data_IF_739733795643
#
_entry.id   IF_739733795643
#
_cell.length_a   1.000
_cell.length_b   1.000
_cell.length_c   1.000
_cell.angle_alpha   90.00
_cell.angle_beta   90.00
_cell.angle_gamma   90.00
#
_symmetry.space_group_name_H-M   'P 1'
#
loop_
_entity.id
_entity.type
_entity.pdbx_description
1 polymer ?
#
# COMPACT_ATOMS: atom_id res chain seq x y z
N UNK A 1 -55.12 44.82 36.56
CA UNK A 1 -54.68 45.39 35.17
C UNK A 1 -52.72 44.34 34.99
N UNK A 2 -52.58 43.78 34.32
CA UNK A 2 -52.16 43.69 33.13
C UNK A 2 -50.83 44.21 32.68
N UNK A 3 -49.97 43.31 32.01
CA UNK A 3 -48.62 43.29 31.40
C UNK A 3 -47.18 43.45 32.49
N UNK A 4 -46.23 42.23 32.05
CA UNK A 4 -46.44 41.36 30.85
C UNK A 4 -45.06 40.68 31.04
N UNK A 5 -45.33 39.15 30.99
CA UNK A 5 -43.97 38.45 31.10
C UNK A 5 -42.91 38.69 29.93
N UNK A 6 -42.32 38.74 29.63
CA UNK A 6 -41.31 38.64 29.02
C UNK A 6 -40.40 37.05 28.41
N UNK A 7 -40.61 36.97 27.53
CA UNK A 7 -40.05 35.59 27.08
C UNK A 7 -38.59 35.31 26.84
N UNK A 8 -37.44 35.28 27.15
CA UNK A 8 -36.09 35.11 26.72
C UNK A 8 -35.87 34.75 25.45
N UNK A 9 -35.77 34.89 24.37
CA UNK A 9 -35.68 33.60 23.53
C UNK A 9 -33.86 33.44 23.42
N UNK A 10 -34.13 32.27 23.65
CA UNK A 10 -32.24 32.13 23.56
C UNK A 10 -32.24 31.17 22.15
N UNK A 11 -31.86 32.08 21.23
CA UNK A 11 -31.26 32.26 19.91
C UNK A 11 -29.80 30.85 19.64
N UNK A 12 -30.62 29.70 19.43
CA UNK A 12 -29.34 29.02 18.94
C UNK A 12 -28.94 29.16 18.05
N UNK A 13 -27.68 29.60 17.89
CA UNK A 13 -26.87 29.69 16.99
C UNK A 13 -26.59 28.04 15.69
N UNK A 14 -27.06 27.91 15.40
CA UNK A 14 -26.75 26.73 14.75
C UNK A 14 -25.28 27.48 13.66
N UNK A 15 -24.39 26.80 14.33
CA UNK A 15 -23.23 26.73 13.15
C UNK A 15 -23.33 25.92 12.28
N UNK A 16 -24.15 26.21 11.54
CA UNK A 16 -23.51 25.14 10.01
C UNK A 16 -22.21 25.05 9.85
N UNK A 17 -22.03 23.52 9.69
CA UNK A 17 -20.80 23.38 9.25
C UNK A 17 -20.40 24.00 7.79
N UNK A 18 -19.71 25.01 7.77
CA UNK A 18 -18.90 25.33 6.33
C UNK A 18 -18.61 23.98 5.32
N UNK A 19 -19.58 23.77 4.38
CA UNK A 19 -19.05 22.55 3.84
C UNK A 19 -17.62 22.99 2.51
N UNK A 20 -16.41 22.83 3.21
CA UNK A 20 -15.11 23.70 2.27
C UNK A 20 -15.69 23.10 1.14
N UNK A 21 -15.49 23.79 -0.31
CA UNK A 21 -15.65 23.42 -1.27
C UNK A 21 -14.64 22.48 -1.87
N UNK A 22 -15.25 20.99 -2.44
CA UNK A 22 -14.69 20.05 -2.81
C UNK A 22 -13.68 20.42 -3.97
N UNK A 23 -12.59 20.21 -4.05
CA UNK A 23 -11.59 20.59 -5.53
C UNK A 23 -12.02 19.00 -6.06
N UNK A 24 -12.37 19.43 -7.57
CA UNK A 24 -13.05 18.55 -8.36
C UNK A 24 -11.83 17.62 -8.89
N UNK A 25 -10.59 17.12 -8.21
CA UNK A 25 -9.95 15.80 -8.55
C UNK A 25 -10.98 15.00 -8.72
N UNK A 26 -11.38 15.08 -10.26
CA UNK A 26 -12.24 14.75 -10.95
C UNK A 26 -12.50 13.52 -10.82
N UNK A 27 -14.02 13.40 -11.04
CA UNK A 27 -14.56 11.81 -10.77
C UNK A 27 -14.26 10.64 -11.58
N UNK A 28 -13.20 9.93 -10.39
CA UNK A 28 -12.22 8.27 -10.73
C UNK A 28 -13.06 7.27 -10.44
N UNK A 29 -13.20 6.21 -11.69
CA UNK A 29 -13.85 5.22 -11.63
C UNK A 29 -13.30 4.04 -10.02
N UNK A 30 -14.46 3.86 -9.83
CA UNK A 30 -14.70 2.81 -8.39
C UNK A 30 -14.00 1.66 -8.94
N UNK A 31 -13.95 0.60 -10.05
CA UNK A 31 -13.61 -0.33 -10.23
C UNK A 31 -13.42 -1.01 -11.20
N UNK A 32 -12.65 -1.81 -11.63
CA UNK A 32 -12.84 -2.44 -13.60
C UNK A 32 -13.42 -3.78 -13.83
N UNK A 33 -14.06 -4.76 -12.43
CA UNK A 33 -14.36 -5.78 -12.84
C UNK A 33 -15.45 -5.69 -11.59
N UNK A 34 -17.08 -5.40 -12.27
CA UNK A 34 -18.33 -5.94 -11.54
C UNK A 34 -18.47 -7.29 -11.71
N UNK A 35 -18.70 -7.83 -10.35
CA UNK A 35 -19.26 -9.23 -10.71
C UNK A 35 -20.78 -9.36 -11.23
N UNK A 36 -20.76 -10.30 -11.74
CA UNK A 36 -22.25 -10.94 -12.45
C UNK A 36 -23.45 -10.61 -11.65
N UNK A 37 -24.41 -10.45 -11.60
CA UNK A 37 -25.80 -10.06 -10.56
C UNK A 37 -26.14 -11.41 -10.15
N UNK A 38 -25.88 -13.01 -11.17
CA UNK A 38 -26.23 -13.77 -10.93
C UNK A 38 -25.56 -14.50 -9.39
N UNK A 39 -24.06 -13.75 -9.69
CA UNK A 39 -22.95 -14.65 -8.28
C UNK A 39 -22.80 -13.87 -7.18
N UNK A 40 -23.37 -12.02 -6.80
CA UNK A 40 -23.32 -11.14 -5.87
C UNK A 40 -24.24 -10.27 -6.58
N UNK A 41 -25.41 -9.91 -5.70
CA UNK A 41 -26.57 -9.15 -5.76
C UNK A 41 -26.45 -7.83 -4.35
N UNK A 42 -25.01 -7.92 -3.72
CA UNK A 42 -24.50 -6.90 -2.64
C UNK A 42 -24.32 -5.44 -2.63
N UNK A 43 -24.40 -4.84 -2.06
CA UNK A 43 -23.48 -3.50 -2.21
C UNK A 43 -22.26 -3.73 -3.06
N UNK A 44 -22.13 -2.57 -4.15
CA UNK A 44 -20.73 -2.60 -4.93
C UNK A 44 -19.76 -1.63 -4.33
N UNK A 45 -18.34 -1.51 -4.24
CA UNK A 45 -17.36 -1.40 -3.47
C UNK A 45 -17.62 0.27 -4.74
N UNK A 46 -17.28 1.56 -3.42
CA UNK A 46 -17.34 2.81 -4.16
C UNK A 46 -16.06 3.36 -3.62
N UNK A 47 -15.52 3.86 -4.23
CA UNK A 47 -14.07 4.82 -4.23
C UNK A 47 -14.28 5.92 -3.22
N UNK A 48 -13.55 6.18 -1.90
CA UNK A 48 -13.34 7.13 -1.30
C UNK A 48 -12.64 8.15 -1.65
N UNK A 49 -12.63 8.60 -2.90
CA UNK A 49 -12.03 9.69 -3.41
C UNK A 49 -11.96 11.24 -3.20
N UNK A 50 -12.91 11.68 -2.00
CA UNK A 50 -13.15 13.29 -1.34
C UNK A 50 -11.97 13.97 -1.21
N UNK A 51 -10.43 14.00 -1.45
CA UNK A 51 -9.41 14.64 -1.39
C UNK A 51 -9.62 15.97 -0.83
N UNK A 52 -8.90 16.04 0.56
CA UNK A 52 -8.84 17.37 1.53
C UNK A 52 -8.12 18.48 0.26
N UNK A 53 -8.85 19.85 0.52
CA UNK A 53 -8.71 21.18 -0.51
C UNK A 53 -7.43 21.89 0.36
N UNK A 54 -7.75 21.15 1.54
CA UNK A 54 -6.53 22.12 2.20
C UNK A 54 -5.94 21.31 3.54
N UNK A 55 -4.53 21.60 3.32
CA UNK A 55 -4.06 20.14 4.22
C UNK A 55 -3.90 20.51 5.60
N UNK A 56 -4.56 19.55 6.43
CA UNK A 56 -5.03 19.26 7.55
C UNK A 56 -3.83 20.31 8.30
N UNK A 57 -4.16 20.66 9.52
CA UNK A 57 -3.01 21.84 9.99
C UNK A 57 -1.87 20.61 11.06
N UNK A 58 -0.72 21.40 11.43
CA UNK A 58 -0.23 20.31 12.28
C UNK A 58 -0.09 19.67 13.15
N UNK A 59 -1.52 20.42 13.94
CA UNK A 59 -2.03 19.80 14.85
C UNK A 59 -2.66 18.40 15.28
N UNK A 60 -3.17 18.13 14.04
CA UNK A 60 -4.23 17.16 13.33
C UNK A 60 -3.12 16.13 13.41
N UNK A 61 -1.92 15.61 13.86
CA UNK A 61 -0.90 14.25 13.82
C UNK A 61 -1.90 13.33 14.56
N UNK A 62 -2.03 12.49 14.20
CA UNK A 62 -2.53 10.77 15.05
C UNK A 62 -1.92 11.03 16.41
N UNK A 63 -2.65 10.27 17.29
CA UNK A 63 -2.27 10.71 18.96
C UNK A 63 -1.18 9.90 19.32
N UNK A 64 -0.49 8.42 18.12
CA UNK A 64 0.07 7.45 18.27
C UNK A 64 1.40 8.38 18.30
N UNK A 65 1.55 9.28 17.91
CA UNK A 65 3.13 10.23 17.39
C UNK A 65 3.91 10.54 18.59
N UNK A 66 2.94 10.26 19.63
CA UNK A 66 4.13 10.59 20.21
C UNK A 66 4.60 9.28 21.33
N UNK A 67 4.41 8.30 20.40
CA UNK A 67 4.53 6.96 20.95
C UNK A 67 5.67 6.58 20.21
N UNK A 68 6.26 7.17 19.34
CA UNK A 68 7.17 6.92 18.72
C UNK A 68 8.12 6.84 20.14
N UNK A 69 9.50 5.46 20.03
CA UNK A 69 10.40 5.65 20.15
C UNK A 69 11.49 6.62 20.24
N UNK A 70 12.03 7.27 21.13
CA UNK A 70 12.87 8.83 21.62
C UNK A 70 14.06 8.09 20.89
N UNK A 71 14.88 6.69 21.17
CA UNK A 71 15.87 6.13 19.89
C UNK A 71 15.06 4.94 19.43
N UNK A 72 14.90 5.08 18.33
CA UNK A 72 14.38 3.44 17.68
C UNK A 72 15.83 2.75 17.64
N UNK A 73 15.64 1.15 18.04
CA UNK A 73 16.19 0.28 18.24
C UNK A 73 15.60 -1.48 17.51
N UNK A 74 16.81 -2.47 17.63
CA UNK A 74 15.81 -3.37 16.69
C UNK A 74 15.21 -4.37 18.00
N UNK A 75 15.43 -4.09 18.85
CA UNK A 75 14.53 -4.47 19.96
C UNK A 75 13.04 -3.77 19.95
N UNK A 76 11.94 -5.14 19.61
CA UNK A 76 10.81 -4.92 18.95
C UNK A 76 9.48 -4.42 20.25
N UNK A 77 10.24 -4.68 21.35
CA UNK A 77 9.33 -4.55 22.71
C UNK A 77 9.22 -2.69 22.99
N UNK A 78 10.53 -2.08 22.71
CA UNK A 78 10.23 -0.50 22.35
C UNK A 78 9.52 0.14 21.24
N UNK A 79 8.99 -0.93 20.25
CA UNK A 79 7.77 -0.48 19.51
C UNK A 79 6.76 -1.09 19.90
N UNK A 80 6.46 -1.94 20.31
CA UNK A 80 5.06 -2.48 20.90
C UNK A 80 3.76 -1.94 20.72
N UNK A 81 3.96 -1.19 21.66
CA UNK A 81 2.93 0.21 22.25
C UNK A 81 2.67 1.26 20.86
N UNK A 82 3.49 1.12 20.06
CA UNK A 82 3.66 2.27 18.75
C UNK A 82 2.61 1.06 17.76
N UNK A 83 3.29 0.27 17.64
CA UNK A 83 2.82 -0.86 16.47
C UNK A 83 1.14 -0.77 17.17
N UNK A 84 1.02 -1.25 18.49
CA UNK A 84 -0.25 -1.82 18.69
C UNK A 84 -1.19 -0.36 18.81
N UNK A 85 -1.35 0.72 18.35
CA UNK A 85 -1.87 2.15 18.74
C UNK A 85 -1.72 2.30 17.24
N UNK A 86 -1.21 2.02 15.95
CA UNK A 86 -1.17 2.41 15.08
C UNK A 86 -1.91 1.26 14.07
N UNK A 87 -2.06 -0.22 14.67
CA UNK A 87 -3.14 -0.74 14.44
C UNK A 87 -4.31 -0.15 14.88
N UNK A 88 -4.53 0.00 16.05
CA UNK A 88 -6.03 0.47 16.30
C UNK A 88 -6.08 1.88 15.62
N UNK A 89 -5.89 2.71 15.32
CA UNK A 89 -5.77 3.96 14.59
C UNK A 89 -6.41 3.08 12.86
N UNK A 90 -6.20 2.03 12.29
CA UNK A 90 -6.17 1.43 11.02
C UNK A 90 -7.33 1.14 11.04
N UNK A 91 -7.70 0.16 12.37
CA UNK A 91 -8.88 -0.55 12.70
C UNK A 91 -10.24 0.22 12.95
N UNK A 92 -10.08 1.38 13.32
CA UNK A 92 -11.03 2.30 14.34
C UNK A 92 -12.28 2.95 13.64
N UNK A 93 -13.27 2.25 13.58
CA UNK A 93 -14.12 2.26 12.78
C UNK A 93 -14.33 1.66 11.40
N UNK A 94 -13.57 1.38 11.35
CA UNK A 94 -13.51 0.47 9.84
C UNK A 94 -13.86 -1.16 9.58
N UNK A 95 -13.16 -1.63 11.40
CA UNK A 95 -13.88 -3.07 11.15
C UNK A 95 -15.55 -2.71 11.84
N UNK A 96 -15.83 -1.95 12.13
CA UNK A 96 -17.62 -1.73 12.20
C UNK A 96 -18.64 -1.33 11.14
N UNK A 97 -17.77 -0.55 10.09
CA UNK A 97 -18.53 -0.82 8.21
C UNK A 97 -18.05 -1.84 7.49
N UNK A 98 -17.47 -2.64 7.79
CA UNK A 98 -16.81 -3.70 6.94
C UNK A 98 -15.93 -3.09 5.47
N UNK A 99 -15.28 -2.40 6.27
CA UNK A 99 -14.25 -1.55 5.64
C UNK A 99 -14.09 -0.69 4.25
N UNK A 100 -16.34 0.00 4.55
CA UNK A 100 -16.65 0.27 3.77
C UNK A 100 -16.27 2.22 4.46
N UNK A 101 -15.14 2.47 3.79
CA UNK A 101 -14.17 3.59 5.06
C UNK A 101 -14.59 5.14 4.52
N UNK A 102 -15.87 5.13 3.61
CA UNK A 102 -16.48 6.31 3.71
C UNK A 102 -17.42 6.66 4.47
N UNK A 103 -17.84 5.25 5.09
CA UNK A 103 -18.86 5.20 6.16
C UNK A 103 -17.94 5.34 7.56
N UNK A 104 -17.06 5.54 7.92
CA UNK A 104 -16.21 5.98 8.79
C UNK A 104 -16.46 7.08 9.14
N UNK A 105 -17.52 7.09 10.76
CA UNK A 105 -17.77 8.20 11.16
C UNK A 105 -16.73 8.98 12.62
N UNK A 106 -15.70 7.94 13.01
CA UNK A 106 -14.12 8.49 13.86
C UNK A 106 -13.23 8.99 12.80
N UNK A 107 -13.55 8.99 11.83
CA UNK A 107 -12.11 9.23 10.67
C UNK A 107 -12.67 9.39 9.81
N UNK A 108 -12.10 10.37 8.44
CA UNK A 108 -12.13 10.16 7.27
C UNK A 108 -10.53 9.17 6.33
N UNK A 109 -11.44 8.35 5.69
CA UNK A 109 -10.32 7.61 4.70
C UNK A 109 -10.29 7.58 3.45
N UNK A 110 -9.64 7.46 2.79
CA UNK A 110 -9.49 7.90 0.98
C UNK A 110 -8.24 6.55 0.70
N UNK A 111 -9.33 6.35 -0.56
CA UNK A 111 -8.27 5.21 -1.86
C UNK A 111 -7.59 5.78 -2.72
N UNK A 112 -6.58 5.29 -3.15
CA UNK A 112 -5.66 5.49 -4.79
C UNK A 112 -6.36 5.85 -6.11
N UNK A 113 -6.49 6.73 -6.97
CA UNK A 113 -7.41 6.74 -7.79
C UNK A 113 -6.57 5.67 -8.72
N UNK A 114 -7.23 5.63 -9.94
CA UNK A 114 -6.46 5.02 -10.93
C UNK A 114 -5.94 3.49 -11.05
N UNK A 115 -6.42 2.73 -9.99
CA UNK A 115 -6.25 1.25 -9.22
C UNK A 115 -7.34 0.35 -10.19
N UNK A 116 -8.43 1.01 -11.04
CA UNK A 116 -9.44 0.05 -11.69
C UNK A 116 -9.12 -0.22 -13.13
N UNK A 117 -8.18 0.24 -13.86
CA UNK A 117 -7.44 0.43 -14.80
C UNK A 117 -6.77 -0.96 -14.95
N UNK A 118 -7.16 -1.41 -16.03
CA UNK A 118 -6.09 -2.91 -16.91
C UNK A 118 -6.47 -4.40 -15.74
N UNK A 119 -5.75 -5.43 -16.34
CA UNK A 119 -5.82 -6.43 -16.70
C UNK A 119 -5.77 -6.65 -14.92
N UNK A 120 -5.27 -6.71 -14.20
CA UNK A 120 -5.01 -6.18 -12.61
C UNK A 120 -6.02 -5.49 -11.95
N UNK A 121 -6.54 -4.48 -12.48
CA UNK A 121 -7.95 -3.64 -12.14
C UNK A 121 -8.67 -4.32 -10.78
N UNK A 122 -8.75 -3.35 -10.00
CA UNK A 122 -9.60 -3.77 -8.89
C UNK A 122 -10.87 -4.06 -9.29
N UNK A 123 -11.53 -4.99 -8.28
CA UNK A 123 -12.77 -5.93 -8.14
C UNK A 123 -13.75 -5.14 -7.58
N UNK A 124 -15.36 -5.24 -7.90
CA UNK A 124 -16.25 -4.18 -8.07
C UNK A 124 -16.98 -4.77 -6.11
N UNK A 125 -16.33 -5.66 -5.54
CA UNK A 125 -17.44 -6.19 -4.28
C UNK A 125 -16.44 -5.30 -3.14
N UNK A 126 -15.28 -5.65 -2.96
CA UNK A 126 -14.44 -4.85 -1.15
C UNK A 126 -13.39 -3.80 -2.20
N UNK A 127 -13.10 -3.28 -3.61
CA UNK A 127 -12.52 -2.66 -3.94
C UNK A 127 -10.73 -3.59 -4.14
N UNK A 128 -10.93 -4.59 -4.17
CA UNK A 128 -9.51 -5.02 -3.86
C UNK A 128 -8.71 -5.33 -5.37
N UNK A 129 -7.54 -4.98 -5.48
CA UNK A 129 -6.68 -5.12 -6.11
C UNK A 129 -5.86 -6.21 -6.03
N UNK A 130 -5.50 -6.83 -7.38
CA UNK A 130 -4.54 -8.48 -7.45
C UNK A 130 -3.11 -7.72 -7.31
N UNK A 131 -2.65 -8.45 -6.08
CA UNK A 131 -0.94 -8.44 -5.79
C UNK A 131 -0.18 -9.78 -6.10
N UNK A 132 0.48 -10.41 -5.11
CA UNK A 132 1.53 -11.19 -5.67
C UNK A 132 0.82 -12.95 -5.43
N UNK A 133 1.55 -14.04 -6.31
CA UNK A 133 1.31 -15.23 -5.91
C UNK A 133 1.93 -15.86 -5.01
N UNK A 134 0.80 -16.22 -3.70
CA UNK A 134 1.79 -16.94 -3.11
C UNK A 134 2.43 -18.73 -3.20
N UNK A 135 4.02 -18.89 -3.20
CA UNK A 135 4.29 -20.15 -3.56
C UNK A 135 3.92 -21.12 -2.35
N UNK A 136 4.48 -22.07 -3.09
CA UNK A 136 4.64 -23.25 -2.32
C UNK A 136 5.30 -23.34 -1.46
N UNK A 137 5.22 -23.70 0.02
CA UNK A 137 5.59 -23.66 1.39
C UNK A 137 6.09 -22.28 1.54
N UNK A 138 5.54 -21.17 1.14
CA UNK A 138 5.94 -19.67 1.63
C UNK A 138 5.20 -19.97 2.79
N UNK A 139 4.18 -20.06 2.92
CA UNK A 139 2.80 -19.59 4.21
C UNK A 139 3.08 -20.84 5.25
N UNK A 140 3.69 -22.13 5.10
CA UNK A 140 3.68 -23.34 5.87
C UNK A 140 3.56 -24.23 5.51
N UNK A 141 5.22 -25.26 5.95
CA UNK A 141 5.42 -26.75 5.46
C UNK A 141 4.39 -27.44 4.87
N UNK A 142 3.50 -27.42 5.37
CA UNK A 142 2.06 -27.94 5.00
C UNK A 142 1.56 -27.77 3.58
N UNK A 143 1.38 -26.70 3.58
CA UNK A 143 1.28 -25.75 2.26
C UNK A 143 1.75 -26.15 0.84
N UNK A 144 1.44 -26.89 0.02
CA UNK A 144 1.64 -27.39 -0.96
C UNK A 144 1.52 -26.67 -2.55
N UNK A 145 -0.16 -26.51 -2.34
CA UNK A 145 -0.33 -25.79 -3.31
C UNK A 145 -0.48 -24.25 -3.69
N UNK A 146 0.05 -23.72 -4.51
CA UNK A 146 0.03 -22.27 -5.01
C UNK A 146 -1.55 -21.53 -4.26
N UNK A 147 -1.16 -19.96 -3.88
CA UNK A 147 -2.41 -19.34 -4.22
C UNK A 147 -2.00 -17.99 -4.65
N UNK A 148 -2.87 -16.47 -4.51
CA UNK A 148 -2.86 -15.57 -4.92
C UNK A 148 -3.25 -14.46 -3.94
N UNK A 149 -2.84 -13.18 -3.87
CA UNK A 149 -3.25 -12.19 -2.77
C UNK A 149 -4.00 -11.11 -3.85
N UNK A 150 -4.81 -10.55 -2.59
CA UNK A 150 -5.91 -9.44 -2.44
C UNK A 150 -5.87 -8.15 -2.15
N UNK A 151 -5.65 -7.06 -2.27
CA UNK A 151 -5.64 -6.12 -1.05
C UNK A 151 -6.17 -5.04 -1.41
N UNK A 152 -6.52 -4.04 -0.94
CA UNK A 152 -7.43 -2.78 -0.53
C UNK A 152 -6.29 -1.89 0.61
N UNK A 153 -5.95 -0.86 0.15
CA UNK A 153 -5.43 0.53 0.90
C UNK A 153 -5.56 1.77 0.60
N UNK A 154 -5.65 2.01 2.22
CA UNK A 154 -6.37 3.56 2.74
C UNK A 154 -5.79 4.63 2.89
N UNK A 155 -5.34 5.79 2.84
CA UNK A 155 -5.01 7.11 3.42
C UNK A 155 -5.64 7.83 4.25
N UNK A 156 -5.12 8.59 5.51
CA UNK A 156 -5.91 9.15 6.02
C UNK A 156 -6.12 10.21 5.44
N UNK A 157 -6.69 11.44 5.99
CA UNK A 157 -6.87 12.73 5.59
C UNK A 157 -5.30 13.51 4.74
N UNK A 158 -4.59 13.43 6.16
CA UNK A 158 -3.04 13.98 5.98
C UNK A 158 -2.72 13.39 4.68
N UNK A 159 -2.31 11.89 4.50
CA UNK A 159 -2.08 11.57 3.13
C UNK A 159 -2.66 11.93 1.45
N UNK A 160 -3.98 11.84 2.24
CA UNK A 160 -5.38 11.83 0.88
C UNK A 160 -5.05 13.66 -0.07
N UNK A 161 -4.72 14.39 1.34
CA UNK A 161 -4.54 15.94 0.62
C UNK A 161 -3.02 15.85 -0.15
N UNK A 162 -2.46 14.97 0.08
CA UNK A 162 -1.08 14.98 -0.96
C UNK A 162 -1.52 14.48 -2.55
N UNK A 163 -2.00 13.24 -2.59
CA UNK A 163 -2.97 12.95 -3.37
C UNK A 163 -3.73 13.22 -4.39
N UNK A 164 -4.86 14.25 -3.21
CA UNK A 164 -5.49 15.31 -4.32
C UNK A 164 -4.84 16.54 -4.79
N UNK A 165 -3.18 16.77 -4.24
CA UNK A 165 -2.97 17.62 -5.45
C UNK A 165 -2.25 17.22 -6.27
N UNK A 166 -1.62 15.77 -6.48
CA UNK A 166 -1.23 15.31 -7.52
C UNK A 166 -2.15 14.76 -8.47
N UNK A 167 -3.56 14.77 -8.35
CA UNK A 167 -4.57 15.01 -9.29
C UNK A 167 -5.54 15.94 -8.92
N UNK A 168 -4.80 17.03 -8.78
CA UNK A 168 -5.64 17.96 -8.49
C UNK A 168 -5.87 18.33 -10.40
N UNK A 169 -5.36 18.33 -11.01
CA UNK A 169 -6.27 18.39 -12.68
C UNK A 169 -6.19 17.03 -13.19
N UNK A 170 -7.51 16.31 -12.71
CA UNK A 170 -7.50 14.68 -13.13
C UNK A 170 -7.38 14.48 -14.28
N UNK A 171 -6.98 15.27 -15.35
CA UNK A 171 -6.76 15.16 -16.67
C UNK A 171 -5.57 15.68 -17.16
N UNK A 172 -4.46 16.12 -16.09
CA UNK A 172 -3.19 16.64 -16.04
C UNK A 172 -2.37 16.48 -14.64
N UNK A 173 -2.62 15.04 -14.42
CA UNK A 173 -1.63 14.61 -12.53
C UNK A 173 0.02 15.35 -12.88
N UNK A 174 0.05 15.73 -11.23
CA UNK A 174 1.35 16.14 -11.42
C UNK A 174 2.25 14.96 -10.43
N UNK A 175 2.89 14.12 -11.38
CA UNK A 175 4.03 13.45 -10.64
C UNK A 175 5.16 14.28 -9.82
N UNK A 176 5.33 15.43 -9.89
CA UNK A 176 6.78 16.34 -9.36
C UNK A 176 5.83 16.20 -8.06
N UNK A 177 4.77 16.59 -7.73
CA UNK A 177 4.35 16.94 -6.32
C UNK A 177 4.45 16.27 -5.14
N UNK A 178 5.09 14.58 -5.59
CA UNK A 178 5.52 13.43 -4.33
C UNK A 178 6.93 13.84 -4.49
N UNK A 179 7.87 14.54 -4.92
CA UNK A 179 9.20 14.59 -4.88
C UNK A 179 9.41 16.08 -4.32
N UNK A 180 11.57 15.46 -3.92
CA UNK A 180 11.80 16.94 -3.89
C UNK A 180 11.35 17.92 -4.09
N UNK A 181 11.23 19.21 -3.39
CA UNK A 181 11.12 19.40 -2.25
C UNK A 181 9.56 19.15 -1.62
N UNK A 182 8.78 18.42 -2.59
CA UNK A 182 7.85 18.14 -1.65
C UNK A 182 8.07 16.79 -1.19
N UNK A 183 6.91 15.86 -0.40
CA UNK A 183 6.72 14.22 -0.28
C UNK A 183 5.39 14.17 0.38
N UNK A 184 5.05 13.42 0.49
CA UNK A 184 3.81 12.65 1.27
C UNK A 184 3.94 13.86 2.84
N UNK A 185 3.19 14.61 3.74
CA UNK A 185 3.12 15.26 4.76
C UNK A 185 3.65 14.27 6.15
N UNK A 186 3.74 14.70 6.89
CA UNK A 186 4.45 14.33 8.26
C UNK A 186 2.87 13.63 8.86
N UNK A 187 2.88 12.82 9.39
CA UNK A 187 1.67 12.10 9.90
C UNK A 187 0.78 11.93 8.86
N UNK A 188 1.08 11.54 7.48
CA UNK A 188 0.54 10.72 6.68
C UNK A 188 0.51 8.78 6.97
N UNK A 189 -0.90 8.11 7.14
CA UNK A 189 -0.91 7.00 7.41
C UNK A 189 -1.26 6.18 6.31
N UNK A 190 -0.84 5.22 5.80
CA UNK A 190 -1.22 3.87 5.07
C UNK A 190 -1.87 3.03 6.06
N UNK A 191 -3.17 2.66 5.83
CA UNK A 191 -3.27 1.27 6.16
C UNK A 191 -3.89 0.39 5.40
N UNK A 192 -3.28 -1.11 4.78
CA UNK A 192 -3.33 -2.04 3.61
C UNK A 192 -3.79 -3.62 4.33
N UNK A 193 -5.24 -3.92 4.08
CA UNK A 193 -5.30 -5.09 4.02
C UNK A 193 -4.71 -6.03 3.31
N UNK A 194 -4.44 -7.10 3.35
CA UNK A 194 -4.17 -8.34 2.41
C UNK A 194 -5.19 -9.56 2.81
N UNK A 195 -5.45 -9.97 1.86
CA UNK A 195 -6.73 -11.32 1.44
C UNK A 195 -6.21 -12.77 0.95
N UNK A 196 -5.82 -13.70 1.38
CA UNK A 196 -5.68 -14.48 0.39
C UNK A 196 -6.69 -15.50 -0.21
N UNK A 197 -6.38 -16.13 -1.55
CA UNK A 197 -7.11 -16.97 -2.16
C UNK A 197 -6.21 -18.30 -1.71
N UNK A 198 -5.99 -19.24 -1.01
CA UNK A 198 -5.38 -20.40 -0.45
C UNK A 198 -6.39 -21.83 -0.27
N UNK A 199 -5.69 -22.71 -0.17
CA UNK A 199 -6.17 -23.77 0.67
C UNK A 199 -6.12 -23.99 1.66
N UNK A 200 -6.84 -23.27 2.77
CA UNK A 200 -6.61 -22.69 4.30
C UNK A 200 -6.49 -24.38 5.20
N UNK A 201 -6.79 -25.03 4.27
CA UNK A 201 -6.24 -26.80 5.02
C UNK A 201 -5.01 -26.94 5.38
N UNK A 202 -4.51 -25.82 4.64
CA UNK A 202 -2.82 -26.54 4.49
C UNK A 202 -1.86 -25.28 5.16
N UNK A 203 -2.72 -24.07 5.51
CA UNK A 203 -2.54 -23.13 6.66
C UNK A 203 -2.79 -23.17 7.75
N UNK A 204 -2.04 -23.88 9.01
CA UNK A 204 -2.46 -23.91 10.38
C UNK A 204 -3.18 -22.43 10.81
N UNK A 205 -2.26 -21.69 11.11
CA UNK A 205 -2.24 -19.81 11.21
C UNK A 205 -3.79 -19.43 10.46
N UNK A 206 -4.18 -20.16 9.50
CA UNK A 206 -5.57 -19.25 9.01
C UNK A 206 -7.03 -19.87 9.32
N UNK A 207 -6.87 -20.35 11.01
CA UNK A 207 -8.02 -20.75 11.70
C UNK A 207 -8.65 -19.77 11.43
N UNK A 208 -10.25 -20.07 11.56
CA UNK A 208 -11.24 -19.33 11.63
C UNK A 208 -10.99 -17.24 11.39
N UNK A 209 -10.33 -17.72 9.85
CA UNK A 209 -10.65 -16.36 9.22
C UNK A 209 -11.47 -15.31 9.15
N UNK A 210 -11.21 -13.95 9.17
CA UNK A 210 -11.63 -12.89 8.44
C UNK A 210 -12.19 -13.42 7.08
N UNK A 211 -13.36 -13.29 6.37
CA UNK A 211 -13.34 -14.16 5.42
C UNK A 211 -14.27 -12.45 4.73
N UNK A 212 -13.96 -12.37 3.45
CA UNK A 212 -14.56 -11.42 2.53
C UNK A 212 -14.92 -12.14 0.91
N UNK A 213 -16.22 -11.67 0.24
CA UNK A 213 -16.21 -12.28 -0.57
C UNK A 213 -15.64 -11.09 -1.88
N UNK A 214 -14.87 -11.87 -2.69
CA UNK A 214 -13.95 -11.27 -3.74
C UNK A 214 -14.51 -11.96 -5.44
N UNK A 215 -14.79 -10.39 -6.40
CA UNK A 215 -15.10 -10.82 -7.60
C UNK A 215 -13.32 -11.28 -8.21
N UNK A 216 -12.44 -12.30 -7.52
CA UNK A 216 -11.05 -12.47 -8.06
C UNK A 216 -10.91 -13.46 -9.33
N UNK A 217 -9.78 -13.11 -9.70
CA UNK A 217 -9.27 -14.18 -10.82
C UNK A 217 -9.35 -15.87 -10.14
N UNK A 218 -9.50 -16.78 -11.18
CA UNK A 218 -9.97 -18.38 -10.92
C UNK A 218 -8.72 -18.92 -10.07
N UNK A 219 -7.36 -18.11 -10.91
CA UNK A 219 -5.92 -18.79 -10.41
C UNK A 219 -4.93 -17.33 -10.98
N UNK A 220 -3.98 -17.38 -10.10
CA UNK A 220 -3.03 -16.58 -10.51
C UNK A 220 -2.83 -16.08 -11.45
N UNK A 221 -2.39 -16.85 -12.68
CA UNK A 221 -2.36 -16.41 -13.83
C UNK A 221 -3.99 -16.38 -14.71
N UNK A 222 -4.76 -16.36 -14.59
CA UNK A 222 -5.60 -16.50 -15.11
C UNK A 222 -6.53 -15.02 -15.56
N UNK A 223 -6.93 -14.88 -16.73
CA UNK A 223 -8.03 -13.58 -16.36
C UNK A 223 -9.19 -13.75 -16.24
N UNK A 224 -9.59 -15.42 -16.29
CA UNK A 224 -11.04 -15.19 -15.59
C UNK A 224 -11.49 -15.27 -14.27
N UNK A 225 -12.75 -14.53 -14.06
CA UNK A 225 -12.84 -13.96 -12.64
C UNK A 225 -14.21 -15.26 -11.96
N UNK A 226 -14.01 -14.93 -10.83
CA UNK A 226 -15.47 -15.43 -10.05
C UNK A 226 -15.48 -14.89 -8.77
N UNK A 227 -16.66 -15.16 -7.83
CA UNK A 227 -17.20 -14.36 -6.56
C UNK A 227 -16.42 -15.74 -5.84
N UNK A 228 -15.85 -15.63 -4.98
CA UNK A 228 -15.02 -16.47 -4.14
C UNK A 228 -15.12 -16.10 -2.80
N UNK A 229 -14.46 -16.93 -1.87
CA UNK A 229 -13.90 -16.30 -0.03
C UNK A 229 -12.69 -16.10 -0.43
N UNK A 230 -11.71 -14.86 0.33
CA UNK A 230 -10.72 -14.59 0.06
C UNK A 230 -10.57 -14.42 1.95
N UNK A 231 -9.30 -14.50 2.37
CA UNK A 231 -9.45 -14.75 3.87
C UNK A 231 -7.90 -13.93 4.16
N UNK A 232 -8.66 -13.01 5.27
CA UNK A 232 -7.70 -11.99 6.12
C UNK A 232 -6.06 -12.72 6.28
N UNK A 233 -5.30 -12.10 5.76
CA UNK A 233 -3.61 -12.33 5.99
C UNK A 233 -2.56 -12.27 6.67
N UNK A 234 -2.96 -10.68 6.52
CA UNK A 234 -1.78 -9.52 6.44
C UNK A 234 -2.64 -8.27 6.67
N UNK A 235 -1.99 -7.23 7.46
CA UNK A 235 -2.13 -6.18 7.54
C UNK A 235 -0.95 -5.08 7.21
N UNK A 236 -0.65 -4.25 6.15
CA UNK A 236 0.59 -3.44 6.09
C UNK A 236 -0.32 -2.03 6.67
N UNK A 237 1.43 -1.66 7.09
CA UNK A 237 1.17 0.00 7.54
C UNK A 237 2.41 0.68 7.10
N UNK A 238 2.41 2.04 6.48
CA UNK A 238 3.16 2.81 6.40
C UNK A 238 2.57 4.32 6.85
N UNK A 239 3.83 4.96 8.07
CA UNK A 239 3.82 5.92 8.70
C UNK A 239 4.80 7.09 7.78
N UNK A 240 4.60 8.17 7.83
CA UNK A 240 5.29 9.33 7.47
C UNK A 240 5.91 9.89 8.54
N UNK A 241 6.79 9.88 8.92
CA UNK A 241 7.92 10.81 10.13
C UNK A 241 8.90 11.03 9.76
N UNK A 242 8.98 12.52 10.00
CA UNK A 242 10.37 13.24 9.64
C UNK A 242 11.26 13.50 10.72
N UNK A 243 11.18 12.52 11.94
CA UNK A 243 12.40 12.43 12.91
C UNK A 243 13.16 10.94 12.26
N UNK A 244 12.53 10.49 11.75
CA UNK A 244 13.30 8.96 10.79
C UNK A 244 14.09 9.75 9.53
N UNK A 245 15.35 10.47 9.63
CA UNK A 245 16.35 11.50 9.00
C UNK A 245 16.54 10.86 7.56
N UNK A 246 16.83 9.30 7.55
CA UNK A 246 17.52 8.39 6.31
C UNK A 246 16.26 8.52 5.27
N UNK A 247 15.06 7.79 5.73
CA UNK A 247 14.40 7.53 4.77
C UNK A 247 12.91 8.35 5.15
N UNK A 248 12.17 8.67 6.14
CA UNK A 248 11.40 9.57 6.38
C UNK A 248 10.05 8.59 6.41
N UNK A 249 10.28 7.45 6.66
CA UNK A 249 9.16 6.84 6.93
C UNK A 249 9.41 5.51 7.35
N UNK A 250 8.28 4.60 8.28
CA UNK A 250 8.34 3.64 9.11
C UNK A 250 7.05 2.32 8.69
N UNK A 251 7.77 1.80 8.01
CA UNK A 251 7.15 0.72 7.59
C UNK A 251 6.58 -0.42 8.48
N UNK A 252 5.58 -1.15 8.74
CA UNK A 252 5.02 -2.50 10.10
C UNK A 252 4.13 -3.46 8.87
N UNK A 253 4.12 -4.51 9.48
CA UNK A 253 3.73 -5.91 8.72
C UNK A 253 3.40 -6.31 10.19
N UNK A 254 1.82 -7.00 9.81
CA UNK A 254 1.03 -7.93 10.63
C UNK A 254 0.57 -9.27 10.28
N UNK A 255 0.59 -9.99 10.75
CA UNK A 255 0.26 -11.34 10.06
C UNK A 255 -0.93 -11.39 10.56
N UNK A 256 -2.26 -12.33 9.83
CA UNK A 256 -3.00 -13.19 10.66
C UNK A 256 -2.86 -14.44 11.01
N UNK A 257 -3.13 -14.35 12.67
CA UNK A 257 -3.51 -16.15 13.47
C UNK A 257 -4.18 -16.19 14.24
N UNK A 258 -5.46 -16.80 13.79
CA UNK A 258 -6.59 -17.10 13.94
C UNK A 258 -6.60 -18.14 15.72
N UNK A 259 -5.41 -18.70 16.05
CA UNK A 259 -5.66 -19.31 17.57
C UNK A 259 -5.03 -18.45 18.61
N UNK A 260 -4.83 -16.93 18.39
CA UNK A 260 -5.26 -16.01 19.63
C UNK A 260 -6.65 -15.63 19.49
N UNK A 261 -7.16 -15.67 19.43
CA UNK A 261 -8.54 -15.54 19.70
C UNK A 261 -9.30 -16.37 19.54
N UNK A 262 -9.11 -17.87 18.69
CA UNK A 262 -9.97 -18.59 18.40
C UNK A 262 -11.31 -18.68 17.44
N UNK A 263 -11.85 -17.76 17.17
CA UNK A 263 -12.38 -16.64 16.49
C UNK A 263 -12.14 -15.67 15.42
N UNK A 264 -13.12 -15.84 14.50
CA UNK A 264 -12.97 -14.92 13.51
C UNK A 264 -12.94 -13.22 14.21
N UNK A 265 -12.14 -12.65 13.60
CA UNK A 265 -11.55 -10.89 14.20
C UNK A 265 -10.33 -10.47 13.61
N UNK A 266 -10.38 -9.11 13.39
CA UNK A 266 -9.44 -8.29 12.91
C UNK A 266 -8.56 -7.90 14.54
N UNK A 267 -8.66 -8.62 15.78
CA UNK A 267 -7.78 -9.05 16.64
C UNK A 267 -6.40 -10.10 16.07
N UNK A 268 -7.07 -10.75 16.04
CA UNK A 268 -5.87 -11.82 15.29
C UNK A 268 -4.87 -11.04 14.42
N UNK A 269 -4.69 -10.25 14.16
CA UNK A 269 -3.43 -9.37 13.33
C UNK A 269 -2.52 -8.88 14.79
N UNK A 270 -1.35 -10.38 14.30
CA UNK A 270 -0.46 -9.89 15.29
C UNK A 270 0.98 -9.33 14.64
N UNK A 271 2.04 -8.63 15.02
CA UNK A 271 2.51 -7.47 14.49
C UNK A 271 3.70 -8.77 14.10
N UNK A 272 4.41 -8.97 12.98
CA UNK A 272 5.93 -9.39 12.67
C UNK A 272 6.69 -8.37 13.14
N UNK A 273 6.59 -7.04 12.31
CA UNK A 273 7.75 -6.33 12.85
C UNK A 273 7.89 -4.74 11.97
N UNK A 274 8.36 -4.24 12.25
CA UNK A 274 8.27 -2.70 12.53
C UNK A 274 9.71 -2.41 11.57
N UNK A 275 10.27 -1.67 10.33
CA UNK A 275 11.27 -0.81 9.80
C UNK A 275 11.21 0.68 9.75
N UNK A 276 12.48 1.23 9.65
CA UNK A 276 12.45 2.10 9.07
C UNK A 276 14.17 2.77 8.31
N UNK A 277 14.54 1.60 7.84
CA UNK A 277 15.36 1.80 6.93
C UNK A 277 15.85 -0.09 6.63
N UNK A 278 16.88 -0.02 5.46
CA UNK A 278 17.33 -1.34 5.11
C UNK A 278 18.68 -1.77 5.44
N UNK A 279 19.55 -1.05 6.41
CA UNK A 279 20.44 -1.61 6.71
C UNK A 279 21.43 -1.58 5.61
N UNK A 280 22.06 -0.79 4.65
CA UNK A 280 22.73 -0.68 3.43
C UNK A 280 24.08 -1.49 3.88
N UNK A 281 24.64 -1.71 4.96
CA UNK A 281 25.63 -2.12 5.32
C UNK A 281 26.01 -3.80 5.63
N UNK A 282 24.57 -4.04 6.12
CA UNK A 282 24.31 -5.96 6.20
C UNK A 282 24.13 -6.59 5.13
N UNK A 283 25.37 -6.87 4.51
CA UNK A 283 25.71 -7.47 3.17
C UNK A 283 25.22 -8.97 3.06
N UNK A 284 24.80 -9.96 4.18
CA UNK A 284 24.82 -11.17 4.17
C UNK A 284 23.40 -11.94 3.81
N UNK A 285 23.39 -13.20 3.59
CA UNK A 285 22.45 -14.09 3.48
C UNK A 285 22.32 -15.22 4.61
N UNK A 286 22.32 -15.20 5.90
CA UNK A 286 22.18 -16.38 6.64
C UNK A 286 20.86 -16.23 7.21
N UNK A 287 20.22 -14.85 6.99
CA UNK A 287 18.60 -15.44 7.76
C UNK A 287 18.20 -15.42 6.78
N UNK A 288 18.10 -15.85 5.79
CA UNK A 288 16.97 -15.63 4.09
C UNK A 288 17.10 -16.93 4.91
N UNK A 289 15.06 -17.38 4.91
CA UNK A 289 14.22 -19.01 5.14
C UNK A 289 12.63 -18.56 4.23
N UNK A 290 13.04 -18.64 2.63
CA UNK A 290 11.68 -18.26 2.04
C UNK A 290 10.76 -19.29 2.44
N UNK A 291 10.91 -20.90 2.95
CA UNK A 291 10.35 -22.00 3.42
C UNK A 291 10.22 -21.47 5.09
N UNK A 292 9.91 -21.15 5.69
CA UNK A 292 10.26 -21.28 6.81
C UNK A 292 9.62 -22.06 7.77
N UNK A 293 10.26 -22.93 8.44
CA UNK A 293 10.03 -24.02 9.58
C UNK A 293 9.84 -22.94 11.11
N UNK A 294 10.89 -21.91 11.05
CA UNK A 294 11.45 -20.95 11.89
C UNK A 294 11.35 -19.93 11.55
N UNK A 295 11.09 -18.78 12.40
CA UNK A 295 11.37 -17.08 11.65
C UNK A 295 12.73 -16.83 11.84
N UNK A 296 13.64 -16.31 11.00
CA UNK A 296 15.07 -16.60 11.87
C UNK A 296 15.50 -14.99 11.44
N UNK A 297 15.11 -13.98 12.36
CA UNK A 297 15.72 -13.12 13.11
C UNK A 297 17.36 -12.37 13.09
N UNK A 298 17.40 -11.69 11.97
CA UNK A 298 18.85 -11.23 12.30
C UNK A 298 19.33 -9.80 12.80
N UNK A 299 20.23 -10.15 14.53
CA UNK A 299 20.58 -9.62 15.32
C UNK A 299 21.67 -8.64 14.50
N UNK A 300 22.05 -8.72 13.36
CA UNK A 300 23.11 -7.47 12.97
C UNK A 300 22.18 -6.00 12.56
N UNK A 301 20.79 -6.43 12.11
CA UNK A 301 19.74 -5.62 11.20
C UNK A 301 19.80 -4.08 12.66
N UNK A 302 19.87 -3.48 12.32
CA UNK A 302 19.49 -2.15 13.23
C UNK A 302 18.39 -1.01 12.74
N UNK A 303 17.76 -0.99 11.76
CA UNK A 303 16.62 -0.49 11.18
C UNK A 303 15.62 -1.46 10.95
N UNK A 304 15.61 -2.62 11.56
CA UNK A 304 14.98 -3.10 11.65
C UNK A 304 14.21 -4.20 13.07
N UNK A 305 13.47 -3.96 13.78
CA UNK A 305 12.49 -4.55 14.83
C UNK A 305 11.69 -5.88 14.77
N UNK A 306 11.68 -6.94 14.99
CA UNK A 306 10.88 -8.27 15.13
C UNK A 306 10.46 -8.78 16.04
N UNK A 307 8.95 -9.06 15.78
CA UNK A 307 8.58 -9.64 17.02
C UNK A 307 9.13 -11.40 17.23
N UNK A 308 9.63 -11.46 17.97
CA UNK A 308 10.27 -12.46 18.66
C UNK A 308 9.52 -13.85 19.28
N UNK A 309 8.30 -13.73 19.74
CA UNK A 309 7.13 -14.02 20.10
C UNK A 309 6.59 -15.11 19.53
N UNK A 310 6.95 -16.10 19.10
CA UNK A 310 6.55 -17.78 18.74
C UNK A 310 5.30 -17.87 19.53
N UNK A 311 5.07 -17.66 20.83
CA UNK A 311 3.73 -18.23 21.15
C UNK A 311 2.25 -17.52 20.39
N UNK A 312 2.71 -16.26 19.69
CA UNK A 312 1.42 -15.43 19.11
C UNK A 312 1.71 -15.28 17.69
N UNK A 313 3.23 -15.38 17.39
CA UNK A 313 3.33 -15.74 15.58
C UNK A 313 3.73 -17.37 15.44
N UNK A 314 2.89 -17.44 14.18
CA UNK A 314 3.22 -18.64 13.52
C UNK A 314 4.89 -18.59 12.77
N UNK A 315 5.44 -19.74 12.70
CA UNK A 315 6.91 -20.06 11.51
C UNK A 315 6.36 -18.81 10.38
N UNK A 316 7.34 -17.87 10.22
CA UNK A 316 6.86 -17.23 9.26
C UNK A 316 8.36 -16.98 8.19
N UNK A 317 8.08 -16.39 7.17
CA UNK A 317 9.62 -15.62 6.53
C UNK A 317 9.52 -14.50 6.42
N UNK A 318 11.19 -13.90 6.81
CA UNK A 318 11.01 -12.53 6.51
C UNK A 318 10.92 -12.29 4.82
N UNK A 319 12.12 -11.06 5.50
CA UNK A 319 12.02 -10.24 3.89
C UNK A 319 14.19 -11.12 3.73
N UNK A 320 14.78 -10.07 2.53
CA UNK A 320 15.90 -10.78 2.72
C UNK A 320 16.80 -10.52 3.62
N UNK A 321 17.82 -11.57 4.32
CA UNK A 321 18.50 -11.56 5.23
C UNK A 321 17.77 -11.15 6.73
N UNK A 322 16.52 -11.03 7.04
CA UNK A 322 16.11 -10.93 8.08
C UNK A 322 14.81 -9.72 8.03
N UNK A 323 15.53 -8.68 7.19
CA UNK A 323 14.85 -7.54 7.19
C UNK A 323 13.06 -7.49 7.06
N UNK A 324 12.21 -6.72 7.78
CA UNK A 324 11.13 -6.69 7.47
C UNK A 324 10.61 -7.02 6.35
N UNK A 325 9.68 -8.23 5.65
CA UNK A 325 8.49 -8.47 4.62
C UNK A 325 7.28 -8.61 5.62
N UNK A 326 6.29 -8.87 4.66
CA UNK A 326 4.67 -9.38 5.25
C UNK A 326 4.91 -11.21 4.73
N UNK A 327 4.29 -11.55 5.22
CA UNK A 327 4.23 -13.42 4.85
C UNK A 327 3.56 -14.04 3.34
N UNK A 328 3.31 -12.14 3.02
CA UNK A 328 2.83 -13.16 1.53
C UNK A 328 3.88 -12.22 0.35
N UNK A 329 4.75 -11.63 0.83
CA UNK A 329 5.51 -10.72 0.36
C UNK A 329 6.44 -11.76 -0.57
N UNK A 330 7.27 -11.00 -1.31
CA UNK A 330 8.38 -11.56 -1.93
C UNK A 330 9.82 -11.58 -1.15
N UNK A 331 10.29 -12.95 -0.89
CA UNK A 331 11.41 -12.81 0.29
C UNK A 331 12.67 -12.52 0.13
N UNK A 332 12.88 -12.21 -0.67
CA UNK A 332 13.96 -11.81 -1.35
C UNK A 332 14.17 -10.14 -1.33
N UNK A 333 13.21 -9.55 -1.09
CA UNK A 333 12.81 -7.57 -0.67
C UNK A 333 12.65 -8.27 0.88
N UNK A 334 12.52 -6.29 1.15
CA UNK A 334 11.67 -6.14 2.69
C UNK A 334 10.57 -4.72 2.25
N UNK A 335 9.71 -4.45 3.09
CA UNK A 335 9.06 -3.65 2.73
C UNK A 335 9.59 -2.38 2.33
N UNK A 336 10.69 -2.60 2.43
CA UNK A 336 11.28 -0.48 2.03
C UNK A 336 11.39 -0.66 1.07
N UNK A 337 12.97 -1.81 0.53
CA UNK A 337 13.46 -2.08 -0.70
C UNK A 337 11.92 -1.93 -1.89
N UNK A 338 11.20 -2.64 -1.45
CA UNK A 338 10.18 -3.00 -2.65
C UNK A 338 9.77 -1.32 -3.08
N UNK A 339 9.27 -1.02 -1.50
CA UNK A 339 8.08 0.77 -1.66
C UNK A 339 9.37 1.85 -2.69
N UNK A 340 10.40 1.67 -1.98
CA UNK A 340 11.49 2.72 -2.30
C UNK A 340 11.64 2.92 -3.83
N UNK A 341 11.11 1.81 -5.05
CA UNK A 341 11.30 2.01 -6.41
C UNK A 341 9.85 2.53 -6.83
N UNK A 342 9.14 2.58 -5.92
CA UNK A 342 8.09 3.69 -6.48
C UNK A 342 8.35 4.85 -7.11
N UNK A 343 8.54 5.31 -8.59
CA UNK A 343 8.72 6.56 -9.17
C UNK A 343 7.45 6.49 -10.32
N UNK A 344 7.80 7.71 -10.83
CA UNK A 344 7.33 8.03 -12.46
C UNK A 344 7.93 8.53 -13.76
N UNK A 345 8.40 8.57 -14.80
CA UNK A 345 7.78 7.20 -15.19
C UNK A 345 8.86 5.57 -14.30
N UNK A 346 7.77 4.71 -14.18
CA UNK A 346 8.60 3.34 -13.61
C UNK A 346 9.60 2.83 -14.00
N UNK A 347 11.14 3.33 -13.91
CA UNK A 347 12.03 2.82 -14.51
C UNK A 347 12.77 2.24 -13.84
N UNK A 348 12.66 1.85 -12.63
CA UNK A 348 13.25 0.51 -11.34
C UNK A 348 12.39 -0.25 -11.26
N UNK A 349 13.39 -1.59 -11.18
CA UNK A 349 11.98 -3.15 -10.93
C UNK A 349 12.04 -2.86 -9.16
N UNK A 350 10.85 -3.35 -9.46
CA UNK A 350 10.88 -3.55 -7.60
C UNK A 350 11.83 -4.63 -6.96
N UNK A 351 12.49 -5.44 -7.19
CA UNK A 351 13.38 -5.98 -6.18
C UNK A 351 14.59 -6.87 -7.64
N UNK A 352 15.93 -7.31 -6.84
CA UNK A 352 16.46 -7.74 -7.82
C UNK A 352 16.85 -8.73 -8.91
N UNK A 353 15.80 -9.85 -8.34
CA UNK A 353 15.55 -10.95 -8.86
C UNK A 353 14.28 -10.87 -9.86
N UNK A 354 13.81 -9.97 -10.16
CA UNK A 354 12.36 -9.88 -10.95
C UNK A 354 13.45 -9.27 -12.84
N UNK A 355 14.86 -8.70 -12.67
CA UNK A 355 15.66 -8.65 -13.99
C UNK A 355 15.68 -9.95 -14.69
N UNK A 356 15.81 -10.38 -15.89
CA UNK A 356 16.45 -11.73 -16.64
C UNK A 356 17.49 -11.78 -16.25
N UNK A 357 18.72 -11.08 -15.63
CA UNK A 357 20.02 -11.18 -14.68
C UNK A 357 20.42 -11.09 -13.53
N UNK A 358 19.79 -11.52 -12.61
CA UNK A 358 19.82 -11.01 -11.00
C UNK A 358 21.11 -10.66 -11.15
N UNK A 359 21.91 -9.76 -10.16
CA UNK A 359 22.69 -9.49 -9.77
C UNK A 359 23.09 -10.74 -8.52
N UNK A 360 24.14 -10.82 -8.24
CA UNK A 360 24.81 -11.73 -7.20
C UNK A 360 24.35 -11.43 -6.21
N UNK A 361 23.77 -12.24 -5.12
CA UNK A 361 23.55 -11.54 -3.99
C UNK A 361 24.50 -11.15 -3.24
N UNK A 362 24.16 -9.97 -2.10
CA UNK A 362 25.06 -9.20 -1.39
C UNK A 362 26.43 -8.25 -2.37
N UNK A 363 26.37 -8.51 -3.89
CA UNK A 363 26.81 -7.47 -4.72
C UNK A 363 26.62 -6.33 -4.42
N UNK A 364 27.46 -5.04 -4.65
CA UNK A 364 27.01 -3.74 -4.79
C UNK A 364 25.83 -3.05 -5.72
N UNK A 365 25.52 -4.32 -6.74
CA UNK A 365 24.22 -4.20 -7.67
C UNK A 365 23.37 -4.60 -7.08
N UNK A 366 23.08 -5.58 -6.42
CA UNK A 366 21.80 -6.52 -5.18
C UNK A 366 21.65 -5.00 -4.10
N UNK A 367 22.79 -4.41 -3.64
CA UNK A 367 22.40 -3.74 -2.56
C UNK A 367 21.82 -2.14 -3.01
N UNK A 368 21.58 -1.97 -4.00
CA UNK A 368 21.13 -0.88 -4.81
C UNK A 368 19.47 -1.24 -4.42
N UNK A 369 19.27 -2.21 -4.18
CA UNK A 369 17.80 -2.43 -3.77
C UNK A 369 17.18 -2.10 -2.02
N UNK A 370 18.75 -2.08 -1.35
CA UNK A 370 18.90 -1.73 0.22
C UNK A 370 19.68 -0.90 1.06
N UNK A 371 19.76 0.23 -0.37
CA UNK A 371 19.85 1.48 0.26
C UNK A 371 18.98 2.26 1.09
N UNK A 372 19.48 3.17 1.69
CA UNK A 372 17.90 4.39 2.36
C UNK A 372 17.59 5.33 1.27
N UNK A 373 16.57 5.99 0.81
CA UNK A 373 16.28 6.64 -0.29
C UNK A 373 15.72 7.63 0.90
N UNK A 374 16.23 8.77 0.91
CA UNK A 374 15.05 10.02 1.47
C UNK A 374 13.80 10.21 1.12
N UNK A 375 12.82 10.29 1.83
CA UNK A 375 11.38 11.08 1.12
C UNK A 375 11.45 11.92 0.01
N UNK A 376 10.73 11.66 -1.02
CA UNK A 376 10.38 12.80 -2.04
C UNK A 376 11.33 12.51 -3.10
N UNK A 377 12.90 11.49 -2.61
CA UNK A 377 13.79 11.06 -3.84
C UNK A 377 13.22 9.79 -4.44
N UNK A 378 13.53 9.70 -5.83
CA UNK A 378 13.45 8.87 -6.48
C UNK A 378 14.65 7.69 -6.47
N UNK A 379 14.37 6.38 -6.95
CA UNK A 379 15.09 5.31 -7.18
C UNK A 379 16.23 5.35 -8.22
N UNK A 380 16.01 5.88 -9.40
CA UNK A 380 16.07 6.11 -10.29
C UNK A 380 16.40 7.43 -10.48
N UNK A 381 17.30 7.98 -11.36
CA UNK A 381 17.86 9.10 -11.43
C UNK A 381 17.47 10.08 -12.83
N UNK A 382 16.52 10.92 -12.83
CA UNK A 382 15.53 11.72 -13.78
C UNK A 382 14.51 10.92 -13.81
N UNK A 383 13.97 10.42 -12.75
CA UNK A 383 12.34 10.14 -12.31
C UNK A 383 11.82 10.67 -11.46
N UNK A 384 10.37 10.94 -10.90
CA UNK A 384 9.55 11.74 -10.42
C UNK A 384 9.32 10.89 -9.11
N UNK A 385 9.57 10.97 -7.81
CA UNK A 385 9.50 9.78 -6.71
C UNK A 385 8.05 9.52 -6.39
N UNK A 386 7.15 8.65 -5.89
CA UNK A 386 6.09 8.47 -5.68
C UNK A 386 6.33 8.35 -3.71
N UNK A 387 7.14 9.00 -3.50
CA UNK A 387 7.57 8.77 -2.49
C UNK A 387 6.90 7.66 -1.38
N UNK A 388 7.89 6.24 -1.65
CA UNK A 388 7.19 5.18 -1.73
C UNK A 388 5.82 4.28 -1.21
N UNK A 389 5.39 5.19 -2.17
CA UNK A 389 3.97 4.95 -2.75
C UNK A 389 3.63 4.17 -4.04
N UNK A 390 3.97 2.71 -4.26
CA UNK A 390 3.78 1.95 -5.40
C UNK A 390 2.23 2.04 -5.63
N UNK A 391 1.50 2.28 -4.78
CA UNK A 391 -0.08 2.67 -5.18
C UNK A 391 -0.70 4.00 -6.52
N UNK A 392 0.24 5.29 -6.01
CA UNK A 392 0.37 6.45 -6.33
C UNK A 392 1.32 5.55 -7.84
N UNK A 393 2.74 5.39 -7.85
CA UNK A 393 3.35 5.14 -9.31
C UNK A 393 2.52 4.27 -10.31
N UNK A 394 1.48 3.60 -9.50
CA UNK A 394 1.11 2.46 -10.75
C UNK A 394 0.08 3.23 -10.68
N UNK A 395 -0.95 4.44 -9.96
CA UNK A 395 -2.01 4.97 -10.68
C UNK A 395 -1.23 5.95 -11.58
N UNK A 396 -0.23 6.56 -11.58
CA UNK A 396 0.08 7.40 -12.17
C UNK A 396 0.66 6.52 -14.22
N UNK A 397 0.90 5.40 -13.84
CA UNK A 397 1.38 4.38 -14.92
C UNK A 397 -0.16 4.20 -15.61
N UNK A 398 -0.92 3.82 -15.40
CA UNK A 398 -2.49 3.21 -15.21
C UNK A 398 -2.96 4.79 -16.37
N UNK A 399 -3.05 5.93 -15.50
CA UNK A 399 -3.41 6.83 -16.00
C UNK A 399 -3.08 7.51 -17.81
N UNK A 400 -1.66 6.91 -17.60
CA UNK A 400 -0.68 7.57 -18.80
C UNK A 400 -0.72 6.47 -19.76
N UNK A 401 -0.86 5.27 -19.54
CA UNK A 401 -1.29 3.89 -20.51
C UNK A 401 -2.35 4.09 -21.00
N UNK A 402 -4.16 4.79 -20.33
CA UNK A 402 -5.30 4.78 -20.79
C UNK A 402 -5.03 6.29 -21.80
N UNK A 403 -4.41 6.94 -21.11
CA UNK A 403 -4.03 8.08 -22.19
C UNK A 403 -3.47 8.03 -23.41
N UNK A 404 -2.50 6.78 -23.80
CA UNK A 404 -1.96 6.07 -24.63
C UNK A 404 -2.76 5.19 -25.85
N UNK A 405 -3.50 4.58 -24.89
CA UNK A 405 -3.98 3.62 -25.78
C UNK A 405 -5.89 3.40 -25.81
N UNK A 406 -6.39 3.99 -24.98
CA UNK A 406 -8.14 3.87 -24.73
C UNK A 406 -8.11 5.72 -24.84
N UNK A 407 -7.62 6.53 -24.52
CA UNK A 407 -8.32 8.19 -24.24
C UNK A 407 -8.04 9.18 -25.33
N UNK A 408 -7.08 8.69 -25.99
CA UNK A 408 -7.46 9.59 -27.22
C UNK A 408 -6.66 10.45 -28.04
N UNK A 409 -6.64 11.24 -29.31
CA UNK A 409 -5.59 11.87 -30.57
C UNK A 409 -6.12 13.40 -29.68
N UNK A 410 -5.20 14.11 -28.59
CA UNK A 410 -5.42 15.56 -28.54
C UNK A 410 -5.39 16.22 -29.59
N UNK A 411 -6.00 17.25 -29.44
CA UNK A 411 -6.47 18.64 -30.18
C UNK A 411 -5.61 18.88 -31.20
N UNK A 412 -4.41 18.75 -31.20
CA UNK A 412 -2.97 18.81 -32.37
C UNK A 412 -2.85 17.52 -32.93
N UNK A 413 -4.10 16.46 -32.68
CA UNK A 413 -3.89 15.16 -33.31
C UNK A 413 -3.38 13.80 -32.99
N UNK A 414 -2.04 14.39 -32.10
CA UNK A 414 -1.49 13.36 -31.39
C UNK A 414 -1.72 12.90 -29.80
N UNK A 415 -1.07 11.60 -29.77
CA UNK A 415 -1.25 11.18 -28.39
C UNK A 415 -0.35 11.55 -27.22
N UNK A 416 -0.16 11.23 -26.26
CA UNK A 416 1.31 11.25 -24.89
C UNK A 416 2.60 11.05 -25.61
N UNK A 417 1.97 9.81 -25.97
CA UNK A 417 3.38 8.76 -26.26
C UNK A 417 4.26 9.84 -27.49
N UNK A 418 3.19 10.10 -28.51
CA UNK A 418 4.06 11.07 -29.73
C UNK A 418 4.41 12.12 -29.29
N UNK A 419 3.64 13.01 -27.90
CA UNK A 419 4.36 13.84 -28.01
C UNK A 419 5.69 13.97 -27.24
N UNK A 420 6.09 12.87 -26.61
CA UNK A 420 6.96 12.68 -25.57
C UNK A 420 7.83 12.21 -26.81
N UNK A 421 7.40 11.13 -27.64
CA UNK A 421 8.57 11.09 -28.86
C UNK A 421 9.34 11.96 -29.42
N UNK A 422 8.88 13.12 -29.75
CA UNK A 422 8.75 14.65 -30.44
C UNK A 422 10.05 15.05 -29.35
N UNK A 423 9.32 15.72 -27.63
CA UNK A 423 10.41 16.14 -27.59
C UNK A 423 11.55 15.18 -26.73
N UNK A 424 11.72 13.88 -27.08
CA UNK A 424 13.07 13.06 -27.15
C UNK A 424 13.58 13.75 -28.51
N UNK A 425 13.15 13.26 -29.49
CA UNK A 425 13.82 13.73 -30.83
C UNK A 425 14.50 14.69 -30.96
N UNK A 426 14.03 16.15 -29.90
CA UNK A 426 14.74 17.28 -30.02
C UNK A 426 15.65 17.30 -29.02
N UNK A 427 15.71 16.30 -28.11
CA UNK A 427 16.34 16.27 -26.97
C UNK A 427 17.83 15.28 -27.20
N UNK A 428 17.26 14.56 -28.09
CA UNK A 428 17.81 13.10 -28.49
C UNK A 428 19.15 13.47 -29.53
N UNK A 429 19.99 14.37 -29.45
CA UNK A 429 21.45 14.01 -29.84
C UNK A 429 22.39 12.34 -29.43
N UNK A 430 22.32 12.48 -28.17
CA UNK A 430 23.11 10.97 -27.50
C UNK A 430 22.91 10.42 -26.58
N UNK A 431 21.52 9.95 -26.06
CA UNK A 431 20.90 9.26 -25.07
C UNK A 431 19.95 7.83 -25.52
N UNK A 432 20.37 6.54 -25.42
CA UNK A 432 20.06 5.44 -25.58
C UNK A 432 18.20 5.62 -24.70
N UNK A 433 17.29 5.08 -25.54
CA UNK A 433 16.12 4.65 -24.84
C UNK A 433 15.75 4.06 -23.32
N UNK A 434 15.83 4.33 -22.36
CA UNK A 434 15.94 3.51 -21.02
C UNK A 434 14.69 3.25 -21.11
N UNK A 435 14.27 1.88 -20.62
CA UNK A 435 12.61 0.73 -20.65
C UNK A 435 11.75 1.01 -19.72
N UNK A 436 10.81 1.84 -19.76
CA UNK A 436 10.04 2.01 -18.89
C UNK A 436 9.55 0.28 -18.49
N UNK A 437 9.48 0.17 -17.05
CA UNK A 437 8.50 -0.92 -16.47
C UNK A 437 7.27 -0.55 -15.84
N UNK A 438 6.20 -1.68 -15.97
CA UNK A 438 5.38 -1.87 -15.02
C UNK A 438 5.83 -1.89 -13.44
N UNK A 439 4.60 -1.17 -12.79
CA UNK A 439 4.58 -1.16 -11.67
C UNK A 439 4.12 -2.86 -10.91
N UNK A 440 5.09 -3.67 -11.19
CA UNK A 440 5.02 -4.65 -10.88
C UNK A 440 4.94 -5.63 -9.80
N UNK A 441 4.15 -6.30 -9.25
CA UNK A 441 3.95 -6.57 -7.76
C UNK A 441 5.00 -8.59 -8.03
N UNK A 442 4.83 -9.04 -8.89
CA UNK A 442 5.41 -9.92 -9.17
C UNK A 442 5.32 -10.00 -10.91
N UNK A 443 6.41 -11.12 -11.45
CA UNK A 443 6.70 -11.47 -12.99
C UNK A 443 5.31 -11.91 -13.82
N UNK A 444 4.99 -13.00 -13.15
CA UNK A 444 3.76 -13.79 -13.44
C UNK A 444 2.85 -12.74 -13.94
N UNK A 445 2.68 -11.57 -13.67
CA UNK A 445 1.51 -10.58 -13.91
C UNK A 445 1.77 -10.29 -15.39
N UNK A 446 2.66 -10.16 -15.93
CA UNK A 446 3.41 -9.62 -17.41
C UNK A 446 2.60 -10.57 -18.14
N UNK A 447 2.34 -11.94 -18.07
CA UNK A 447 1.76 -12.52 -18.69
C UNK A 447 -0.19 -12.44 -19.03
N UNK A 448 -0.38 -11.18 -18.16
CA UNK A 448 -1.82 -10.84 -18.10
C UNK A 448 -2.01 -9.62 -18.94
N UNK A 449 -0.67 -8.48 -18.56
CA UNK A 449 -0.20 -6.96 -19.30
C UNK A 449 -0.44 -7.59 -21.06
#
# INVERSE_FOLDING_TARGET
MRNAQGTLIFTLALATPLLAPVAQAGTFPDFGYQPPSKEYSGPLFQLSQSYPDAAPPASALPAFFKLLPGKPSNDFETWREYMAAVKDYCLEGNVENDWNVQKNTLRQWYHMPWQHYGPLGREGIHGLTKEAQIQAKQLAASQTSTGQTYAVGIYNDIGAYTIGQVWKDPQNPNPDFTSKPNSFANGTVVCKALFADVDRSQVPFLQNPVLWKGYITTRFDSADREVKDVALIQMDIAVRDTRINETGWIFGTFQYNGAVTGKAGWDNLVPVGIMWGNDPQDTGNDFSNPQPSQTRINPNLKQTAINANTAQLPPTHLGWNGRLNGPVDNPVSSCMSCHMTGEYPQLAIMNPTFQANPPAVGSPQWMRWFQNIPAGQPFSPGTKSSDYSLQLAGGLANFYDWKCNQGGVFVDGHNACQKASQLKLMLKKEVKPEQIQPVQRDPGLMELE
#
